data_IF_702721053718
#
_entry.id   IF_702721053718
#
_cell.length_a   1.000
_cell.length_b   1.000
_cell.length_c   1.000
_cell.angle_alpha   90.00
_cell.angle_beta   90.00
_cell.angle_gamma   90.00
#
_symmetry.space_group_name_H-M   'P 1'
#
loop_
_entity.id
_entity.type
_entity.pdbx_description
1 polymer ?
#
# COMPACT_ATOMS: atom_id res chain seq x y z
N UNK A 1 -37.94 15.27 -21.09
CA UNK A 1 -36.26 14.26 -21.24
C UNK A 1 -35.15 14.92 -20.40
N UNK A 2 -34.74 16.36 -20.77
CA UNK A 2 -33.74 17.31 -20.57
C UNK A 2 -33.18 18.27 -19.23
N UNK A 3 -34.55 18.23 -18.30
CA UNK A 3 -34.46 18.71 -16.79
C UNK A 3 -34.30 17.87 -16.02
N UNK A 4 -34.94 16.79 -16.14
CA UNK A 4 -34.72 15.42 -15.51
C UNK A 4 -33.03 15.02 -15.40
N UNK A 5 -32.35 15.59 -16.57
CA UNK A 5 -30.70 15.07 -16.83
C UNK A 5 -30.14 16.36 -15.79
N UNK A 6 -30.44 17.57 -16.39
CA UNK A 6 -29.84 18.69 -15.37
C UNK A 6 -30.03 18.69 -13.78
N UNK A 7 -31.11 18.06 -13.37
CA UNK A 7 -30.68 17.74 -12.04
C UNK A 7 -30.45 16.74 -11.34
N UNK A 8 -29.88 15.68 -12.02
CA UNK A 8 -29.45 14.69 -11.97
C UNK A 8 -27.57 15.02 -11.79
N UNK A 9 -27.23 16.16 -12.94
CA UNK A 9 -25.56 16.23 -13.13
C UNK A 9 -25.63 17.16 -11.77
N UNK A 10 -26.61 18.16 -11.31
CA UNK A 10 -25.87 18.96 -10.25
C UNK A 10 -26.48 18.28 -8.99
N UNK A 11 -26.70 17.34 -8.78
CA UNK A 11 -26.88 16.82 -7.84
C UNK A 11 -25.75 15.19 -7.61
N UNK A 12 -24.65 15.13 -8.84
CA UNK A 12 -23.44 14.06 -8.70
C UNK A 12 -22.44 14.91 -8.72
N UNK A 13 -21.99 16.34 -8.97
CA UNK A 13 -21.29 17.29 -8.77
C UNK A 13 -21.24 17.96 -7.30
N UNK A 14 -22.63 17.48 -7.12
CA UNK A 14 -22.59 18.39 -5.74
C UNK A 14 -21.83 17.55 -4.51
N UNK A 15 -22.50 15.84 -4.67
CA UNK A 15 -22.10 14.76 -3.83
C UNK A 15 -20.50 14.85 -4.05
N UNK A 16 -19.81 14.80 -5.31
CA UNK A 16 -18.76 15.10 -5.48
C UNK A 16 -17.43 15.70 -4.42
N UNK A 17 -18.52 17.11 -5.21
CA UNK A 17 -17.61 18.30 -4.16
C UNK A 17 -17.26 18.03 -2.56
N UNK A 18 -18.83 17.32 -2.25
CA UNK A 18 -18.95 16.84 -0.73
C UNK A 18 -18.13 16.01 -0.28
N UNK A 19 -17.71 15.20 -1.15
CA UNK A 19 -16.83 14.21 -1.45
C UNK A 19 -14.98 14.27 -0.92
N UNK A 20 -14.75 15.21 -1.64
CA UNK A 20 -14.21 15.59 -2.16
C UNK A 20 -13.63 16.38 -0.88
N UNK A 21 -14.07 17.55 -0.59
CA UNK A 21 -13.91 18.35 0.29
C UNK A 21 -13.93 17.43 2.10
N UNK A 22 -14.33 16.63 2.17
CA UNK A 22 -14.45 15.78 3.03
C UNK A 22 -13.19 14.96 3.60
N UNK A 23 -13.09 14.20 2.49
CA UNK A 23 -11.53 13.94 2.02
C UNK A 23 -10.43 14.82 2.84
N UNK A 24 -10.13 16.04 1.62
CA UNK A 24 -9.15 16.42 2.35
C UNK A 24 -9.19 16.83 3.65
N UNK A 25 -10.53 17.43 4.21
CA UNK A 25 -10.52 17.86 5.57
C UNK A 25 -10.06 16.49 6.58
N UNK A 26 -10.61 15.40 6.48
CA UNK A 26 -9.93 14.06 7.26
C UNK A 26 -8.22 14.45 7.20
N UNK A 27 -7.98 13.93 5.31
CA UNK A 27 -6.35 14.32 5.50
C UNK A 27 -5.59 14.83 5.77
N UNK A 28 -6.40 16.33 5.51
CA UNK A 28 -5.24 17.02 6.44
C UNK A 28 -5.78 17.43 7.67
N UNK A 29 -6.31 16.58 8.37
CA UNK A 29 -6.77 16.58 10.04
C UNK A 29 -5.38 16.57 10.64
N UNK A 30 -5.07 16.92 11.99
CA UNK A 30 -3.79 17.00 12.49
C UNK A 30 -3.48 15.64 12.66
N UNK A 31 -4.46 14.77 13.61
CA UNK A 31 -4.67 13.43 13.81
C UNK A 31 -4.27 12.68 12.19
N UNK A 32 -4.71 13.10 11.17
CA UNK A 32 -3.88 11.71 9.89
C UNK A 32 -2.52 11.92 9.91
N UNK A 33 -2.37 13.29 10.33
CA UNK A 33 -0.43 13.64 10.25
C UNK A 33 0.00 12.60 11.10
N UNK A 34 -0.07 11.97 12.45
CA UNK A 34 0.37 11.37 13.08
C UNK A 34 -0.34 9.82 12.96
N UNK A 35 -1.14 9.40 12.64
CA UNK A 35 -1.58 8.14 12.29
C UNK A 35 -1.03 7.63 10.83
N UNK A 36 -0.91 8.35 9.83
CA UNK A 36 -0.40 7.90 8.81
C UNK A 36 0.77 7.49 8.46
N UNK A 37 1.95 7.79 9.13
CA UNK A 37 3.05 6.87 8.63
C UNK A 37 2.95 5.80 10.01
N UNK A 38 2.59 5.45 10.87
CA UNK A 38 2.09 4.43 11.85
C UNK A 38 1.52 3.02 10.87
N UNK A 39 0.29 3.73 9.95
CA UNK A 39 -0.62 2.94 9.31
C UNK A 39 0.54 2.26 8.02
N UNK A 40 1.46 4.06 7.64
CA UNK A 40 2.37 3.27 6.34
C UNK A 40 3.38 1.65 7.17
N UNK A 41 3.81 2.12 8.31
CA UNK A 41 4.91 1.37 8.95
C UNK A 41 4.13 -0.21 9.00
N UNK A 42 2.84 -0.33 9.06
CA UNK A 42 1.56 -1.55 9.24
C UNK A 42 2.29 -2.65 8.34
N UNK A 43 3.01 -2.40 6.94
CA UNK A 43 3.24 -3.01 6.14
C UNK A 43 4.30 -3.86 5.92
N UNK A 44 5.70 -3.91 6.48
CA UNK A 44 6.78 -4.56 6.39
C UNK A 44 6.56 -5.86 7.95
N UNK A 45 5.46 -4.92 9.01
CA UNK A 45 5.34 -5.51 9.89
C UNK A 45 4.22 -7.00 9.57
N UNK A 46 3.36 -6.81 8.63
CA UNK A 46 2.76 -7.23 8.05
C UNK A 46 3.31 -8.79 7.62
N UNK A 47 4.04 -8.35 6.75
CA UNK A 47 5.07 -9.38 6.06
C UNK A 47 6.28 -10.10 6.90
N UNK A 48 6.58 -9.35 8.20
CA UNK A 48 7.68 -10.17 8.77
C UNK A 48 7.25 -11.80 9.32
N UNK A 49 5.92 -11.76 9.57
CA UNK A 49 5.44 -13.64 9.73
C UNK A 49 5.68 -14.25 8.95
N UNK A 50 5.50 -13.91 7.22
CA UNK A 50 6.26 -14.71 6.53
C UNK A 50 7.10 -14.93 6.10
N UNK A 51 7.70 -14.01 6.54
CA UNK A 51 9.38 -14.16 6.47
C UNK A 51 9.90 -14.97 7.23
N UNK A 52 9.67 -14.98 8.52
CA UNK A 52 10.01 -15.84 9.48
C UNK A 52 9.46 -17.01 9.00
N UNK A 53 8.23 -17.87 8.39
CA UNK A 53 7.35 -18.58 8.03
C UNK A 53 8.11 -19.27 6.97
N UNK A 54 8.48 -18.51 6.09
CA UNK A 54 9.56 -19.31 4.93
C UNK A 54 11.07 -19.72 4.85
N UNK A 55 11.73 -18.48 6.46
CA UNK A 55 12.82 -19.50 6.63
C UNK A 55 12.89 -20.31 7.87
N UNK A 56 11.65 -20.85 8.50
CA UNK A 56 11.69 -21.60 9.31
C UNK A 56 10.69 -22.98 9.50
N UNK A 57 9.39 -23.22 8.50
CA UNK A 57 8.88 -23.80 7.91
C UNK A 57 9.68 -25.46 7.28
N UNK A 58 9.26 -26.80 7.34
CA UNK A 58 9.85 -27.84 6.47
C UNK A 58 9.68 -27.60 4.93
N UNK A 59 8.69 -27.12 4.48
CA UNK A 59 8.31 -26.80 3.35
C UNK A 59 7.91 -25.39 2.69
N UNK A 60 7.80 -24.87 1.59
CA UNK A 60 7.54 -23.51 1.30
C UNK A 60 6.21 -23.96 0.19
N UNK A 61 5.82 -25.27 -0.42
CA UNK A 61 4.88 -25.57 -1.03
C UNK A 61 3.46 -24.95 -0.84
N UNK A 62 2.95 -24.33 -1.86
CA UNK A 62 1.78 -23.12 -1.55
C UNK A 62 2.38 -21.94 -1.69
N UNK A 63 3.38 -21.32 -1.48
CA UNK A 63 4.01 -19.90 -1.94
C UNK A 63 3.84 -19.77 -3.28
N UNK A 64 3.37 -18.55 -3.78
CA UNK A 64 3.25 -18.52 -5.33
C UNK A 64 4.58 -17.51 -5.69
N UNK A 65 5.70 -17.90 -5.95
CA UNK A 65 6.60 -16.73 -6.38
C UNK A 65 6.28 -15.83 -7.27
N UNK A 66 5.34 -15.88 -8.32
CA UNK A 66 5.09 -14.97 -9.40
C UNK A 66 4.06 -13.60 -8.36
N UNK A 67 3.29 -13.88 -7.08
CA UNK A 67 2.69 -12.98 -6.04
C UNK A 67 4.02 -11.97 -5.90
N UNK A 68 4.80 -12.64 -5.27
CA UNK A 68 5.92 -11.42 -4.56
C UNK A 68 7.08 -10.95 -5.25
N UNK A 69 6.67 -11.71 -6.79
CA UNK A 69 7.47 -10.58 -7.92
C UNK A 69 6.83 -9.52 -7.82
N UNK A 70 5.37 -9.57 -7.99
CA UNK A 70 3.84 -8.59 -8.56
C UNK A 70 4.30 -7.60 -6.95
N UNK A 71 4.93 -8.01 -6.04
CA UNK A 71 4.49 -7.20 -4.80
C UNK A 71 5.81 -6.25 -4.76
N UNK A 72 6.63 -6.88 -5.10
CA UNK A 72 8.49 -6.16 -5.18
C UNK A 72 8.30 -4.87 -6.07
N UNK A 73 7.27 -4.96 -7.22
CA UNK A 73 7.11 -4.32 -8.00
C UNK A 73 6.21 -3.16 -7.83
N UNK A 74 5.51 -3.54 -7.11
CA UNK A 74 4.42 -2.58 -6.59
C UNK A 74 5.60 -1.55 -5.22
N UNK A 75 5.89 -2.46 -4.41
CA UNK A 75 6.95 -1.33 -3.48
C UNK A 75 7.56 -0.43 -4.17
N UNK A 76 8.42 -1.02 -5.21
CA UNK A 76 9.56 -0.10 -5.48
C UNK A 76 8.53 0.91 -6.26
N UNK A 77 7.86 0.70 -6.89
CA UNK A 77 6.87 2.36 -7.08
C UNK A 77 6.21 3.28 -6.38
N UNK A 78 5.95 2.45 -5.11
CA UNK A 78 5.50 3.24 -3.95
C UNK A 78 6.76 3.98 -3.51
N UNK A 79 8.04 2.94 -3.02
CA UNK A 79 9.65 4.00 -3.02
C UNK A 79 9.38 4.87 -3.43
N UNK A 80 9.41 4.85 -4.57
CA UNK A 80 9.92 5.75 -5.55
C UNK A 80 9.14 7.42 -5.33
N UNK A 81 7.43 6.87 -5.21
CA UNK A 81 6.51 7.89 -5.02
C UNK A 81 6.69 8.76 -3.63
N UNK A 82 7.19 7.77 -2.47
CA UNK A 82 7.83 8.47 -1.14
C UNK A 82 8.62 9.69 -1.27
N UNK A 83 9.75 9.23 -2.21
CA UNK A 83 10.57 10.02 -2.47
C UNK A 83 10.16 11.41 -3.06
N UNK A 84 9.17 11.37 -4.41
CA UNK A 84 8.23 12.38 -4.61
C UNK A 84 8.23 13.02 -3.99
N UNK A 85 6.76 12.58 -3.12
CA UNK A 85 6.43 13.51 -2.12
C UNK A 85 7.09 14.16 -0.92
N UNK A 86 8.03 13.47 -0.61
CA UNK A 86 9.06 13.75 0.18
C UNK A 86 8.45 13.17 1.48
N UNK A 87 7.77 12.13 1.42
CA UNK A 87 7.23 11.19 2.86
C UNK A 87 8.20 10.32 3.23
N UNK A 88 9.10 10.56 3.98
CA UNK A 88 10.22 9.59 4.72
C UNK A 88 9.54 7.92 4.92
N UNK A 89 8.31 8.04 5.70
CA UNK A 89 7.56 7.34 6.43
C UNK A 89 7.61 5.82 5.48
N UNK A 90 6.61 7.17 4.11
CA UNK A 90 6.78 5.59 3.25
C UNK A 90 8.01 5.42 2.26
N UNK A 91 9.27 5.93 2.38
CA UNK A 91 10.54 5.66 1.90
C UNK A 91 10.63 4.55 2.42
N UNK A 92 10.57 4.49 3.46
CA UNK A 92 11.60 3.63 4.73
C UNK A 92 11.00 2.35 4.92
N UNK A 93 9.61 2.47 5.11
CA UNK A 93 8.34 1.40 5.11
C UNK A 93 8.69 0.47 3.52
N UNK A 94 8.67 0.69 2.52
CA UNK A 94 9.10 0.23 1.05
C UNK A 94 9.98 -0.43 0.96
N UNK A 95 11.24 0.40 1.42
CA UNK A 95 12.44 0.11 0.83
C UNK A 95 12.71 -1.53 2.60
N UNK A 96 12.33 -1.15 3.66
CA UNK A 96 12.11 -2.42 4.42
C UNK A 96 11.29 -3.85 3.73
N UNK A 97 9.97 -3.18 3.15
CA UNK A 97 9.43 -4.69 2.45
C UNK A 97 9.75 -4.75 1.35
N UNK A 98 10.94 -4.17 0.97
CA UNK A 98 11.75 -4.42 -0.39
C UNK A 98 12.41 -5.71 0.22
N UNK A 99 13.58 -5.41 1.22
CA UNK A 99 14.52 -5.89 1.79
C UNK A 99 13.63 -7.50 2.48
N UNK A 100 12.18 -7.72 3.05
CA UNK A 100 11.90 -8.35 3.64
C UNK A 100 11.23 -9.86 2.04
N UNK A 101 10.58 -8.50 1.27
CA UNK A 101 10.09 -9.84 0.36
C UNK A 101 11.19 -10.32 -0.99
N UNK A 102 12.43 -9.56 -0.95
CA UNK A 102 13.71 -10.03 -1.59
C UNK A 102 13.90 -11.17 -0.72
N UNK A 103 13.91 -11.55 0.31
CA UNK A 103 14.32 -12.61 1.46
C UNK A 103 13.35 -14.53 0.98
N UNK A 104 12.27 -13.52 1.04
CA UNK A 104 10.93 -14.65 0.77
C UNK A 104 11.09 -14.95 -0.87
N UNK A 105 11.70 -14.12 -1.59
CA UNK A 105 11.25 -14.62 -2.66
C UNK A 105 12.44 -15.75 -3.00
N UNK A 106 13.41 -15.13 -2.63
CA UNK A 106 15.20 -15.72 -2.57
C UNK A 106 14.91 -17.06 -1.89
N UNK A 107 14.42 -17.26 -1.25
CA UNK A 107 14.21 -18.53 -0.26
C UNK A 107 13.30 -19.49 -1.23
N UNK A 108 12.04 -18.91 -1.20
CA UNK A 108 11.24 -19.71 -2.51
C UNK A 108 11.48 -20.54 -3.36
N UNK A 109 12.87 -19.36 -4.11
CA UNK A 109 13.03 -19.76 -5.10
C UNK A 109 14.16 -21.08 -5.01
N UNK A 110 15.15 -20.96 -3.95
CA UNK A 110 15.74 -21.89 -3.47
C UNK A 110 15.21 -23.07 -3.10
N UNK A 111 14.24 -23.25 -2.58
CA UNK A 111 13.70 -24.52 -2.02
C UNK A 111 12.68 -25.07 -2.74
N UNK A 112 12.27 -24.52 -3.63
CA UNK A 112 11.00 -25.06 -4.54
C UNK A 112 11.84 -25.71 -6.11
#
# INVERSE_FOLDING_TARGET
>A
MIALRVRLLTSIDGFMNWVHDHTLWITYSGPYEYVSPMVIFLNPVSIAPQVYKVLTAPSVEGISPTTWIVFIFVQIALLFEGVKMRRPALFFSMFISIIETAIILTTVLIRS
#
